data_IF_563427459297
#
_entry.id   IF_563427459297
#
_cell.length_a   1.000
_cell.length_b   1.000
_cell.length_c   1.000
_cell.angle_alpha   90.00
_cell.angle_beta   90.00
_cell.angle_gamma   90.00
#
_symmetry.space_group_name_H-M   'P 1'
#
loop_
_entity.id
_entity.type
_entity.pdbx_description
1 polymer ?
#
# COMPACT_ATOMS: atom_id res chain seq x y z
N UNK A 1 -4.49 -4.28 12.71
CA UNK A 1 -4.63 -3.32 13.35
C UNK A 1 -5.89 -2.24 14.19
N UNK A 2 -5.51 -2.01 15.44
CA UNK A 2 -6.45 -0.99 16.14
C UNK A 2 -6.49 0.91 15.75
N UNK A 3 -7.44 1.18 16.01
CA UNK A 3 -7.90 2.31 15.31
C UNK A 3 -8.95 3.24 16.35
N UNK A 4 -8.27 4.71 16.50
CA UNK A 4 -8.89 5.62 17.66
C UNK A 4 -11.04 5.20 17.47
N UNK A 5 -10.81 5.49 16.23
CA UNK A 5 -12.31 5.53 15.51
C UNK A 5 -13.02 4.26 14.87
N UNK A 6 -14.01 4.62 14.13
CA UNK A 6 -14.68 3.28 13.35
C UNK A 6 -13.67 3.05 11.84
N UNK A 7 -12.99 1.76 11.78
CA UNK A 7 -12.61 1.89 10.70
C UNK A 7 -13.27 1.89 9.35
N UNK A 8 -12.78 2.49 8.38
CA UNK A 8 -12.87 2.74 7.00
C UNK A 8 -14.55 3.33 6.65
N UNK A 9 -14.97 4.15 7.84
CA UNK A 9 -15.60 4.67 8.25
C UNK A 9 -15.62 6.43 7.18
N UNK A 10 -14.05 6.90 7.46
CA UNK A 10 -13.25 7.73 6.81
C UNK A 10 -13.08 7.66 5.06
N UNK A 11 -13.80 7.89 4.20
CA UNK A 11 -13.44 7.75 3.09
C UNK A 11 -12.98 8.70 1.68
N UNK A 12 -11.56 9.16 1.07
CA UNK A 12 -11.70 9.95 0.38
C UNK A 12 -13.23 10.27 -0.38
N UNK A 13 -13.30 11.37 -1.01
CA UNK A 13 -14.45 12.20 -2.00
C UNK A 13 -13.67 11.55 -3.52
N UNK A 14 -14.75 11.23 -4.37
CA UNK A 14 -14.56 10.58 -5.67
C UNK A 14 -14.22 12.04 -6.57
N UNK A 15 -13.11 12.30 -7.50
CA UNK A 15 -13.05 13.69 -8.24
C UNK A 15 -13.56 13.24 -9.32
N UNK A 16 -13.95 11.75 -10.07
CA UNK A 16 -13.96 11.31 -11.43
C UNK A 16 -12.78 10.97 -12.52
N UNK A 17 -11.94 11.61 -11.77
CA UNK A 17 -10.64 11.05 -12.51
C UNK A 17 -9.43 10.34 -12.00
N UNK A 18 -8.45 9.97 -12.54
CA UNK A 18 -7.44 9.42 -11.54
C UNK A 18 -6.47 10.29 -11.65
N UNK A 19 -6.16 11.07 -12.41
CA UNK A 19 -5.48 12.24 -12.16
C UNK A 19 -5.76 13.48 -10.79
N UNK A 20 -4.55 13.26 -9.73
CA UNK A 20 -5.35 14.15 -8.97
C UNK A 20 -6.10 13.90 -7.62
N UNK A 21 -6.64 12.14 -7.73
CA UNK A 21 -7.22 11.41 -6.88
C UNK A 21 -6.40 11.08 -5.54
N UNK A 22 -7.18 10.72 -4.38
CA UNK A 22 -6.59 10.41 -3.14
C UNK A 22 -7.02 8.98 -3.00
N UNK A 23 -6.01 8.52 -2.43
CA UNK A 23 -6.02 7.08 -1.54
C UNK A 23 -6.14 7.09 -0.23
N UNK A 24 -6.64 6.41 0.74
CA UNK A 24 -6.47 6.65 1.75
C UNK A 24 -6.01 5.46 2.86
N UNK A 25 -5.47 5.19 3.26
CA UNK A 25 -4.95 3.87 3.66
C UNK A 25 -4.43 3.47 5.34
N UNK A 26 -4.64 2.32 5.21
CA UNK A 26 -4.20 1.22 6.76
C UNK A 26 -2.68 0.68 6.06
N UNK A 27 -1.80 1.31 6.84
CA UNK A 27 -0.19 0.52 6.25
C UNK A 27 0.45 -0.33 7.20
N UNK A 28 1.17 -1.32 7.07
CA UNK A 28 1.69 -1.95 7.91
C UNK A 28 3.14 -1.80 6.96
N UNK A 29 4.13 -1.07 7.04
CA UNK A 29 5.25 -0.98 6.91
C UNK A 29 6.39 -2.25 7.46
N UNK A 30 7.10 -3.39 6.68
CA UNK A 30 7.61 -4.44 7.28
C UNK A 30 9.31 -4.34 6.91
N UNK A 31 9.78 -5.51 7.51
CA UNK A 31 11.13 -5.64 7.47
C UNK A 31 11.34 -6.75 6.33
N UNK A 32 10.26 -7.32 5.78
CA UNK A 32 10.20 -7.96 4.76
C UNK A 32 10.94 -7.38 3.68
N UNK A 33 11.48 -8.39 2.33
CA UNK A 33 12.08 -8.21 1.49
C UNK A 33 11.03 -8.23 0.62
N UNK A 34 11.21 -7.18 -0.63
CA UNK A 34 10.37 -7.03 -1.51
C UNK A 34 9.72 -8.56 -2.64
N UNK A 35 10.89 -9.08 -2.58
CA UNK A 35 11.01 -10.50 -3.09
C UNK A 35 9.85 -11.52 -2.61
N UNK A 36 9.88 -10.92 -1.41
CA UNK A 36 8.54 -11.73 -0.13
C UNK A 36 7.52 -12.06 -0.74
N UNK A 37 7.07 -11.46 -2.07
CA UNK A 37 5.36 -11.41 -2.30
C UNK A 37 5.70 -11.31 -3.66
N UNK A 38 6.89 -11.75 -4.47
CA UNK A 38 6.98 -12.06 -5.79
C UNK A 38 7.54 -11.00 -6.74
N UNK A 39 7.95 -9.46 -6.53
CA UNK A 39 8.90 -8.73 -6.56
C UNK A 39 10.06 -8.49 -6.91
N UNK A 40 10.81 -7.82 -7.71
CA UNK A 40 12.77 -8.38 -7.32
C UNK A 40 13.08 -7.74 -5.70
N UNK A 41 13.71 -8.17 -6.00
CA UNK A 41 14.67 -8.07 -4.31
C UNK A 41 15.13 -6.78 -4.31
N UNK A 42 14.91 -6.14 -2.82
CA UNK A 42 15.90 -5.10 -3.02
C UNK A 42 15.38 -3.53 -3.10
N UNK A 43 14.10 -3.66 -3.17
CA UNK A 43 13.23 -2.40 -4.44
C UNK A 43 12.72 -1.52 -3.42
N UNK A 44 13.28 -1.35 -1.99
CA UNK A 44 12.16 -0.33 -1.25
C UNK A 44 11.67 -1.60 0.13
N UNK A 45 10.94 -0.51 0.97
CA UNK A 45 10.61 -0.87 2.40
C UNK A 45 8.88 -1.35 1.60
N UNK A 46 8.76 -2.72 1.60
CA UNK A 46 7.64 -3.68 1.20
C UNK A 46 6.34 -3.46 2.76
N UNK A 47 5.36 -2.99 2.38
CA UNK A 47 4.45 -2.82 3.23
C UNK A 47 3.07 -3.22 2.69
N UNK A 48 2.30 -3.87 3.76
CA UNK A 48 0.91 -3.91 2.81
C UNK A 48 0.11 -2.62 3.82
N UNK A 49 -0.90 -2.50 2.71
CA UNK A 49 -1.94 -1.29 2.99
C UNK A 49 -2.96 -1.77 2.24
N UNK A 50 -4.12 -1.89 3.09
CA UNK A 50 -5.67 -1.71 3.07
C UNK A 50 -6.10 -0.24 2.70
N UNK A 51 -6.21 -0.09 1.30
CA UNK A 51 -6.79 1.15 0.53
C UNK A 51 -8.23 1.36 0.41
N UNK A 52 -8.22 2.55 0.53
CA UNK A 52 -9.85 2.83 0.24
C UNK A 52 -9.29 3.78 -1.86
N UNK A 53 -9.94 4.06 -2.47
CA UNK A 53 -9.66 4.64 -3.80
C UNK A 53 -11.01 4.70 -4.92
N UNK A 54 -11.54 5.36 -5.18
CA UNK A 54 -12.95 5.54 -5.48
C UNK A 54 -12.37 5.90 -7.23
N UNK A 55 -11.44 6.91 -7.41
CA UNK A 55 -10.81 7.14 -8.80
C UNK A 55 -9.84 6.16 -9.48
N UNK A 56 -9.24 5.28 -8.83
CA UNK A 56 -8.35 4.49 -9.54
C UNK A 56 -8.57 2.85 -9.65
N UNK A 57 -8.70 2.97 -11.01
CA UNK A 57 -7.99 0.94 -11.29
C UNK A 57 -7.09 0.57 -11.04
N UNK A 58 -7.17 -0.03 -10.30
CA UNK A 58 -6.10 -1.37 -9.34
C UNK A 58 -6.75 -2.90 -9.55
N UNK A 59 -7.72 -3.72 -10.21
CA UNK A 59 -8.04 -4.76 -10.64
C UNK A 59 -7.06 -5.33 -11.08
N UNK A 60 -6.27 -6.84 -10.74
CA UNK A 60 -5.51 -7.04 -11.61
C UNK A 60 -6.99 -7.80 -12.59
N UNK A 61 -5.89 -8.45 -13.71
CA UNK A 61 -6.61 -8.77 -14.65
C UNK A 61 -7.22 -8.56 -16.04
N UNK A 62 -7.11 -7.03 -15.49
CA UNK A 62 -8.08 -5.86 -16.40
C UNK A 62 -9.39 -5.93 -15.61
N UNK A 63 -9.82 -6.48 -14.65
CA UNK A 63 -10.48 -5.71 -13.35
C UNK A 63 -11.43 -4.76 -13.60
N UNK A 64 -12.28 -4.10 -12.78
CA UNK A 64 -12.47 -2.52 -12.33
C UNK A 64 -12.48 -2.65 -10.64
N UNK A 65 -12.23 -1.21 -10.63
CA UNK A 65 -11.71 -0.58 -9.21
C UNK A 65 -12.94 -1.40 -8.06
N UNK A 66 -12.65 -1.85 -7.23
CA UNK A 66 -12.92 -2.17 -5.87
C UNK A 66 -13.69 -0.89 -5.09
N UNK A 67 -14.94 -0.80 -5.07
CA UNK A 67 -15.29 0.02 -4.29
C UNK A 67 -15.61 -0.32 -2.78
N UNK A 68 -14.37 -1.20 -2.72
CA UNK A 68 -14.78 -1.50 -0.91
C UNK A 68 -12.76 -1.06 -0.61
N UNK A 69 -13.12 -1.37 1.13
CA UNK A 69 -11.52 -1.36 1.46
C UNK A 69 -10.71 -2.77 0.78
N UNK A 70 -9.83 -2.41 0.39
CA UNK A 70 -9.13 -4.08 -0.14
C UNK A 70 -7.29 -3.83 -0.12
N UNK A 71 -6.75 -4.90 -0.10
CA UNK A 71 -5.24 -4.60 0.61
C UNK A 71 -4.69 -5.38 -0.78
N UNK A 72 -3.13 -4.27 -0.95
CA UNK A 72 -2.29 -4.53 -1.50
C UNK A 72 -0.93 -4.47 -0.78
N UNK A 73 0.12 -5.19 -1.62
CA UNK A 73 1.71 -4.65 -1.63
C UNK A 73 1.62 -3.97 -1.96
N UNK A 74 2.73 -3.05 -1.70
CA UNK A 74 3.33 -1.70 -2.38
C UNK A 74 5.12 -1.91 -1.72
N UNK A 75 5.67 -1.28 -2.57
CA UNK A 75 6.91 -1.07 -2.33
C UNK A 75 7.28 0.23 -2.26
N UNK A 76 7.37 0.93 -0.97
CA UNK A 76 7.97 2.43 -0.47
C UNK A 76 9.31 3.10 -0.96
N UNK A 77 9.69 3.75 -1.45
CA UNK A 77 10.84 4.13 -1.22
C UNK A 77 11.23 6.12 -1.02
N UNK A 78 12.03 6.80 -1.16
CA UNK A 78 12.10 8.24 -0.80
C UNK A 78 11.92 8.54 -2.05
N UNK A 79 11.38 9.76 -2.48
CA UNK A 79 11.54 10.66 -3.09
C UNK A 79 11.32 12.69 -2.75
N UNK A 80 12.00 13.06 -3.07
CA UNK A 80 11.63 14.65 -2.32
C UNK A 80 11.23 14.90 -3.11
N UNK A 81 10.66 14.69 -4.34
CA UNK A 81 9.58 15.30 -5.52
C UNK A 81 7.83 15.19 -4.49
N UNK A 82 8.14 14.12 -4.39
CA UNK A 82 6.70 14.36 -3.09
C UNK A 82 6.94 15.29 -1.69
N UNK A 83 7.58 16.27 -1.31
CA UNK A 83 8.39 16.62 -0.38
C UNK A 83 8.98 16.25 0.45
N UNK A 84 10.32 16.96 1.05
CA UNK A 84 11.33 16.45 1.64
C UNK A 84 11.04 15.51 2.90
N UNK A 85 12.04 14.16 2.42
CA UNK A 85 11.85 12.91 3.13
C UNK A 85 10.58 12.16 3.13
N UNK A 86 9.63 12.67 1.90
CA UNK A 86 8.51 11.84 2.01
C UNK A 86 9.12 10.83 1.18
N UNK A 87 7.80 9.87 1.36
CA UNK A 87 8.07 8.39 0.71
C UNK A 87 6.86 8.38 -0.83
N UNK A 88 6.64 7.40 -1.51
CA UNK A 88 6.22 7.46 -2.75
C UNK A 88 5.81 5.78 -3.43
N UNK A 89 5.19 5.45 -3.72
CA UNK A 89 4.65 3.85 -4.13
C UNK A 89 5.69 3.88 -5.48
N UNK A 90 7.26 2.83 -5.23
CA UNK A 90 7.59 2.98 -6.46
C UNK A 90 7.50 2.57 -7.74
N UNK A 91 7.62 4.06 -8.53
CA UNK A 91 7.23 3.95 -9.71
C UNK A 91 8.13 2.62 -11.36
N UNK A 92 7.58 1.87 -11.76
CA UNK A 92 7.57 1.41 -12.94
C UNK A 92 7.90 2.68 -14.23
N UNK A 93 9.28 2.39 -14.45
CA UNK A 93 9.86 3.39 -15.23
C UNK A 93 9.23 3.23 -16.77
N UNK A 94 8.96 3.74 -18.29
CA UNK A 94 8.25 3.42 -19.51
C UNK A 94 9.27 2.31 -19.61
N UNK A 95 8.69 1.09 -20.56
CA UNK A 95 9.47 0.72 -21.16
C UNK A 95 10.00 -0.95 -20.48
N UNK A 96 10.63 -0.25 -19.16
CA UNK A 96 10.79 -1.38 -18.10
C UNK A 96 9.95 -2.66 -17.83
N UNK A 97 10.16 -3.75 -17.69
CA UNK A 97 9.73 -5.05 -17.39
C UNK A 97 9.86 -5.47 -15.80
N UNK A 98 9.83 -5.17 -14.31
CA UNK A 98 10.63 -6.09 -13.61
C UNK A 98 9.84 -7.01 -13.43
N UNK A 99 10.44 -7.84 -12.40
CA UNK A 99 9.56 -8.49 -12.14
C UNK A 99 8.16 -8.60 -10.74
N UNK A 100 6.99 -8.60 -11.51
CA UNK A 100 5.84 -8.22 -10.49
C UNK A 100 5.35 -9.55 -10.25
N UNK A 101 4.41 -9.33 -8.99
CA UNK A 101 3.45 -10.20 -8.98
C UNK A 101 2.33 -10.35 -9.91
N UNK A 102 1.73 -12.37 -9.51
CA UNK A 102 0.99 -12.28 -10.65
C UNK A 102 -0.57 -11.82 -10.83
N UNK A 103 -0.86 -10.46 -9.70
CA UNK A 103 -1.92 -10.13 -9.68
C UNK A 103 -1.71 -8.21 -9.23
N UNK A 104 -0.35 -8.22 -10.12
CA UNK A 104 0.05 -6.58 -10.35
C UNK A 104 -1.10 -6.51 -11.85
N UNK A 105 -1.67 -5.06 -11.28
CA UNK A 105 -3.23 -4.45 -12.28
C UNK A 105 -2.55 -3.97 -13.71
N UNK A 106 -1.25 -4.47 -14.22
CA UNK A 106 -0.82 -3.30 -15.02
C UNK A 106 -0.67 -1.81 -14.96
N UNK A 107 -0.70 -1.36 -13.81
CA UNK A 107 -0.25 -0.13 -13.72
C UNK A 107 1.48 0.30 -13.48
N UNK A 108 1.90 1.50 -13.81
CA UNK A 108 3.28 2.46 -13.71
C UNK A 108 4.02 2.00 -12.51
N UNK A 109 3.41 0.93 -10.99
CA UNK A 109 3.69 1.02 -9.79
C UNK A 109 4.21 0.03 -9.48
N UNK A 110 5.00 -0.25 -8.46
CA UNK A 110 5.19 -2.14 -7.76
C UNK A 110 4.10 -1.53 -6.65
N UNK A 111 2.84 -2.15 -7.20
CA UNK A 111 2.16 -2.50 -6.50
C UNK A 111 1.50 -3.83 -6.64
N UNK A 112 1.13 -4.98 -6.25
CA UNK A 112 0.62 -5.81 -6.00
C UNK A 112 -1.29 -5.85 -5.68
N UNK A 113 -2.64 -6.64 -6.65
CA UNK A 113 -3.54 -6.40 -6.18
C UNK A 113 -4.80 -7.48 -5.69
N UNK A 114 -3.98 -8.07 -4.80
CA UNK A 114 -4.67 -9.91 -4.46
C UNK A 114 -6.26 -8.95 -3.62
N UNK A 115 -6.99 -10.26 -3.52
CA UNK A 115 -8.09 -10.61 -3.00
C UNK A 115 -8.24 -11.22 -1.53
N UNK A 116 -7.24 -11.11 -0.56
CA UNK A 116 -7.05 -11.02 0.34
C UNK A 116 -8.37 -10.99 1.76
N UNK A 117 -9.15 -11.89 2.34
CA UNK A 117 -9.88 -11.96 3.22
C UNK A 117 -9.26 -10.53 3.73
N UNK A 118 -10.45 -9.67 4.15
CA UNK A 118 -10.13 -7.90 4.85
C UNK A 118 -11.76 -7.56 5.42
N UNK A 119 -11.33 -7.28 6.64
CA UNK A 119 -12.07 -7.28 7.15
C UNK A 119 -11.85 -5.52 8.01
N UNK A 120 -13.14 -5.32 8.01
CA UNK A 120 -12.89 -3.57 8.72
C UNK A 120 -13.99 -3.57 10.09
N UNK A 121 -13.87 -4.48 11.23
CA UNK A 121 -15.03 -4.25 12.28
C UNK A 121 -14.76 -3.41 13.99
N UNK A 122 -15.38 -2.26 13.81
CA UNK A 122 -15.65 -1.62 14.69
C UNK A 122 -14.50 -0.56 14.39
N UNK A 123 -13.47 -0.43 15.22
CA UNK A 123 -11.98 -0.23 15.38
C UNK A 123 -11.09 -0.62 14.73
N UNK A 124 -11.46 -2.05 14.53
CA UNK A 124 -10.42 -3.08 13.57
C UNK A 124 -10.22 -3.06 12.52
N UNK A 125 -8.73 -3.00 11.81
CA UNK A 125 -8.69 -3.59 9.95
C UNK A 125 -7.97 -4.64 10.32
N UNK A 126 -8.36 -6.01 9.50
CA UNK A 126 -7.59 -7.40 9.81
C UNK A 126 -7.78 -7.62 8.08
N UNK A 127 -6.55 -8.29 7.96
CA UNK A 127 -6.19 -8.87 6.44
C UNK A 127 -5.79 -10.18 6.91
N UNK A 128 -5.85 -10.95 6.19
CA UNK A 128 -5.64 -12.78 6.23
C UNK A 128 -4.55 -12.89 5.25
N UNK A 129 -3.64 -12.70 5.13
CA UNK A 129 -2.33 -13.11 4.43
C UNK A 129 -2.19 -14.54 4.36
N UNK A 130 -2.11 -15.24 3.34
CA UNK A 130 -1.62 -17.05 2.86
C UNK A 130 -0.50 -17.00 3.17
N UNK A 131 0.01 -17.52 4.07
CA UNK A 131 1.44 -18.62 4.19
C UNK A 131 1.95 -18.61 2.68
N UNK A 132 1.31 -19.30 1.98
CA UNK A 132 2.37 -19.98 0.63
C UNK A 132 2.55 -18.47 0.20
N UNK A 133 1.96 -17.00 0.45
CA UNK A 133 2.39 -15.79 -0.22
C UNK A 133 3.83 -15.24 0.13
N UNK A 134 4.14 -15.29 1.65
CA UNK A 134 5.02 -14.39 2.73
C UNK A 134 6.09 -15.58 2.88
N UNK A 135 5.96 -17.15 3.39
CA UNK A 135 6.72 -17.71 3.44
C UNK A 135 6.95 -17.79 4.92
N UNK A 136 8.37 -17.92 5.27
CA UNK A 136 8.55 -18.14 6.78
C UNK A 136 8.54 -16.74 7.63
N UNK A 137 7.81 -16.26 8.23
CA UNK A 137 7.78 -14.77 8.35
C UNK A 137 8.17 -14.46 10.42
N UNK A 138 8.55 -15.64 10.69
CA UNK A 138 8.78 -15.08 12.04
C UNK A 138 9.86 -14.46 12.36
N UNK A 139 9.95 -13.29 13.00
CA UNK A 139 10.79 -12.52 13.27
C UNK A 139 10.79 -10.88 12.28
N UNK A 140 9.98 -11.10 11.04
CA UNK A 140 9.43 -9.79 10.41
C UNK A 140 8.43 -8.76 11.62
N UNK A 141 9.49 -7.44 11.44
CA UNK A 141 9.31 -6.49 12.30
C UNK A 141 8.00 -5.76 10.88
N UNK A 142 7.14 -5.19 11.94
CA UNK A 142 6.07 -4.06 11.38
C UNK A 142 5.96 -2.60 12.35
N UNK A 143 4.93 -2.12 11.78
CA UNK A 143 4.58 -0.94 12.37
C UNK A 143 3.21 -0.64 11.84
N UNK A 144 1.90 0.15 12.27
CA UNK A 144 1.00 0.73 12.07
C UNK A 144 1.36 1.66 11.50
N UNK A 145 0.76 2.10 10.31
CA UNK A 145 0.48 3.71 9.66
C UNK A 145 -0.79 4.26 9.36
N UNK A 146 -1.48 5.00 9.56
CA UNK A 146 -2.54 5.51 8.67
C UNK A 146 -2.36 6.93 8.08
N UNK A 147 -2.55 7.10 7.05
CA UNK A 147 -2.29 7.65 5.80
C UNK A 147 -3.23 7.85 4.72
N UNK A 148 -2.91 9.39 4.10
CA UNK A 148 -2.75 9.62 2.79
C UNK A 148 -2.43 9.61 1.63
N UNK A 149 -2.80 9.02 0.26
CA UNK A 149 -1.73 8.86 -0.50
C UNK A 149 -2.17 9.94 -2.05
N UNK A 150 -1.65 10.49 -2.85
CA UNK A 150 -2.44 11.39 -4.20
C UNK A 150 -1.23 10.94 -5.52
N UNK A 151 -2.59 10.73 -6.30
CA UNK A 151 -1.94 10.38 -7.47
C UNK A 151 -1.99 12.06 -7.94
N UNK A 152 -0.32 11.96 -8.62
CA UNK A 152 0.17 13.10 -9.78
C UNK A 152 -0.80 13.61 -10.76
N UNK A 153 -1.13 15.03 -10.75
CA UNK A 153 -2.32 15.41 -11.77
C UNK A 153 -1.36 15.75 -13.18
N UNK A 154 0.02 15.60 -12.90
CA UNK A 154 0.27 15.29 -13.96
C UNK A 154 0.37 13.90 -14.75
N UNK A 155 0.02 12.73 -13.98
CA UNK A 155 0.21 11.62 -14.36
C UNK A 155 2.30 10.87 -14.73
N UNK A 156 2.58 12.13 -14.08
CA UNK A 156 4.14 11.57 -14.27
C UNK A 156 4.89 10.82 -13.18
N UNK A 157 5.96 10.65 -13.09
CA UNK A 157 7.04 10.28 -11.68
C UNK A 157 7.07 11.47 -11.20
N UNK A 158 7.05 11.42 -10.16
CA UNK A 158 6.23 10.21 -9.36
C UNK A 158 5.05 10.10 -8.99
N UNK A 159 4.13 9.42 -9.16
CA UNK A 159 3.15 8.74 -9.54
C UNK A 159 1.83 8.70 -8.31
N UNK A 160 2.35 8.42 -7.23
CA UNK A 160 1.42 8.34 -6.44
C UNK A 160 2.86 8.31 -5.23
N UNK A 161 2.17 9.92 -4.56
CA UNK A 161 3.23 9.87 -3.26
C UNK A 161 2.23 9.80 -2.24
N UNK A 162 3.26 9.61 -0.96
CA UNK A 162 2.27 9.99 0.49
C UNK A 162 2.19 11.70 0.92
N UNK A 163 0.86 11.65 0.91
CA UNK A 163 0.32 13.20 1.13
C UNK A 163 0.48 13.65 2.35
N UNK A 164 0.25 12.67 3.21
CA UNK A 164 -0.25 12.83 4.75
C UNK A 164 0.25 11.46 5.40
N UNK A 165 0.34 11.87 6.87
CA UNK A 165 0.38 10.42 8.13
C UNK A 165 -0.42 11.11 8.81
N UNK A 166 -1.94 10.60 9.09
CA UNK A 166 -2.39 10.76 10.13
C UNK A 166 -1.91 9.93 11.36
N UNK A 167 -1.23 9.24 11.52
CA UNK A 167 -0.82 8.28 12.74
C UNK A 167 -0.01 7.28 12.43
N UNK A 168 1.36 7.04 13.29
CA UNK A 168 2.05 6.16 13.55
C UNK A 168 2.21 5.36 14.99
N UNK A 169 1.43 4.24 14.74
CA UNK A 169 1.66 3.40 16.19
C UNK A 169 2.76 3.31 16.81
N UNK A 170 4.08 3.09 16.62
CA UNK A 170 5.05 3.90 17.80
C UNK A 170 5.10 5.21 17.71
N UNK A 171 4.96 5.83 16.60
CA UNK A 171 5.20 7.69 17.02
C UNK A 171 6.45 8.06 15.84
N UNK A 172 7.34 7.26 15.94
CA UNK A 172 8.58 7.22 15.07
C UNK A 172 8.96 6.25 13.71
N UNK A 173 8.12 5.05 13.54
CA UNK A 173 8.02 4.50 12.98
C UNK A 173 9.45 3.17 13.13
N UNK A 174 9.67 2.99 14.27
CA UNK A 174 10.96 2.00 14.65
C UNK A 174 9.94 0.74 14.48
N UNK A 175 9.10 0.10 13.97
CA UNK A 175 8.97 -0.76 13.69
C UNK A 175 8.61 -1.99 14.92
N UNK A 176 7.99 -1.66 16.07
CA UNK A 176 8.46 -2.15 17.48
C UNK A 176 7.20 -3.69 17.08
N UNK A 177 6.70 -3.81 16.33
CA UNK A 177 5.83 -5.10 15.92
C UNK A 177 6.68 -6.09 15.71
N UNK A 178 5.97 -7.53 16.09
CA UNK A 178 6.90 -8.63 15.16
C UNK A 178 6.47 -9.68 15.28
N UNK A 179 6.39 -10.46 14.21
CA UNK A 179 5.13 -11.63 13.79
C UNK A 179 6.37 -12.82 15.11
N UNK A 180 5.66 -12.97 15.56
CA UNK A 180 5.85 -14.68 16.61
C UNK A 180 4.72 -16.02 16.00
N UNK A 181 5.72 -17.18 15.82
CA UNK A 181 5.22 -17.69 14.91
C UNK A 181 4.25 -18.07 13.24
#
# INVERSE_FOLDING_TARGET
MQVRGKAGELKPKAVGQFAGSAVWSYVWPTSLNSSSVGFEGDQGILALAVTFHPDFDDAAYGGVNRHVWHPHWVVLVPDDACGKGALKVRDIPEGAKPKVPATWPGVPLLIDSPTYPTTLATDTVEVSVPASVIGAVEGVKFDGVTSALKVNANLHAPLLCISDIFDVASGDLSLPGKITR
#
